data_IF_841416329326
#
_entry.id   IF_841416329326
#
_cell.length_a   1.000
_cell.length_b   1.000
_cell.length_c   1.000
_cell.angle_alpha   90.00
_cell.angle_beta   90.00
_cell.angle_gamma   90.00
#
_symmetry.space_group_name_H-M   'P 1'
#
loop_
_entity.id
_entity.type
_entity.pdbx_description
1 polymer ?
#
# COMPACT_ATOMS: atom_id res chain seq x y z
N UNK A 1 0.01 46.63 -3.63
CA UNK A 1 1.07 45.47 -4.33
C UNK A 1 1.28 44.61 -3.06
N UNK A 2 0.84 43.08 -3.17
CA UNK A 2 1.46 42.06 -2.42
C UNK A 2 2.80 41.64 -2.78
N UNK A 3 3.18 42.00 -1.12
CA UNK A 3 4.89 41.42 -0.88
C UNK A 3 4.55 39.85 -1.85
N UNK A 4 5.67 39.47 -2.06
CA UNK A 4 5.95 38.07 -2.84
C UNK A 4 7.28 37.59 -1.95
N UNK A 5 7.46 36.79 -2.11
CA UNK A 5 8.62 35.71 -1.63
C UNK A 5 10.16 35.84 -2.18
N UNK A 6 10.63 37.01 -3.59
CA UNK A 6 11.44 37.35 -4.16
C UNK A 6 12.03 38.42 -3.35
N UNK A 7 10.56 39.56 -2.93
CA UNK A 7 11.30 40.58 -2.22
C UNK A 7 11.67 40.62 -0.91
N UNK A 8 11.10 39.18 -0.40
CA UNK A 8 11.69 38.73 0.94
C UNK A 8 12.87 38.81 1.27
N UNK A 9 13.51 37.18 -0.02
CA UNK A 9 14.26 37.08 -0.14
C UNK A 9 15.60 38.21 -0.65
N UNK A 10 15.07 39.24 -0.85
CA UNK A 10 16.23 40.57 -1.24
C UNK A 10 16.06 41.30 -0.10
N UNK A 11 15.09 41.80 0.61
CA UNK A 11 14.78 41.85 1.93
C UNK A 11 16.15 41.57 3.11
N UNK A 12 15.75 40.05 3.29
CA UNK A 12 16.71 39.27 4.03
C UNK A 12 18.34 39.43 3.75
N UNK A 13 18.20 38.94 2.63
CA UNK A 13 20.16 39.39 2.06
C UNK A 13 20.81 40.55 2.00
N UNK A 14 19.80 41.42 2.30
CA UNK A 14 20.51 42.94 2.50
C UNK A 14 21.01 43.23 3.77
N UNK A 15 19.60 42.79 4.57
CA UNK A 15 19.80 42.89 5.97
C UNK A 15 20.81 41.98 6.31
N UNK A 16 21.48 40.48 6.09
CA UNK A 16 22.46 40.07 6.46
C UNK A 16 24.00 40.36 5.90
N UNK A 17 24.02 41.03 4.69
CA UNK A 17 25.08 41.56 4.05
C UNK A 17 25.40 42.72 3.94
N UNK A 18 24.67 43.29 4.58
CA UNK A 18 24.60 45.00 4.92
C UNK A 18 25.19 46.25 3.38
N UNK A 19 25.16 45.12 2.27
CA UNK A 19 25.24 45.28 0.93
C UNK A 19 24.65 45.47 -0.39
N UNK A 20 24.26 46.07 -0.79
CA UNK A 20 23.32 45.12 -2.12
C UNK A 20 24.50 44.26 -3.25
N UNK A 21 25.18 45.06 -3.70
CA UNK A 21 26.11 44.09 -4.31
C UNK A 21 26.44 42.86 -4.06
N UNK A 22 26.98 42.47 -2.08
CA UNK A 22 26.83 41.32 -1.71
C UNK A 22 25.74 40.50 -1.66
N UNK A 23 24.58 41.10 -1.36
CA UNK A 23 23.15 40.89 -1.60
C UNK A 23 23.44 39.66 -2.77
N UNK A 24 23.22 40.46 -4.09
CA UNK A 24 23.41 39.80 -5.78
C UNK A 24 24.05 38.95 -5.79
N UNK A 25 25.47 38.89 -5.66
CA UNK A 25 25.99 38.06 -5.56
C UNK A 25 25.61 36.61 -4.35
N UNK A 26 25.28 36.65 -3.78
CA UNK A 26 24.46 35.43 -2.31
C UNK A 26 23.24 35.26 -3.16
N UNK A 27 22.56 36.43 -3.64
CA UNK A 27 21.28 35.80 -4.90
C UNK A 27 21.43 35.28 -6.06
N UNK A 28 22.64 35.33 -6.43
CA UNK A 28 23.06 35.01 -7.88
C UNK A 28 21.89 35.71 -8.81
N UNK A 29 21.81 37.02 -8.57
CA UNK A 29 21.28 37.61 -9.44
C UNK A 29 21.99 38.97 -9.65
N UNK A 30 21.61 39.65 -10.72
CA UNK A 30 21.96 41.09 -10.99
C UNK A 30 21.91 42.33 -10.09
N UNK A 31 22.51 43.13 -9.61
CA UNK A 31 22.48 44.14 -9.01
C UNK A 31 21.51 44.94 -9.03
N UNK A 32 20.92 45.54 -10.28
CA UNK A 32 19.71 46.08 -10.62
C UNK A 32 18.42 45.58 -10.33
N UNK A 33 18.45 44.15 -10.49
CA UNK A 33 17.01 43.60 -9.86
C UNK A 33 16.94 43.27 -8.02
N UNK A 34 18.49 43.55 -7.38
CA UNK A 34 18.01 44.07 -6.09
C UNK A 34 17.76 45.24 -6.14
N UNK A 35 18.39 46.53 -6.47
CA UNK A 35 17.93 47.50 -6.50
C UNK A 35 16.43 47.98 -6.72
N UNK A 36 15.97 47.32 -8.02
CA UNK A 36 14.56 47.41 -8.31
C UNK A 36 13.46 46.53 -6.77
N UNK A 37 13.98 45.44 -6.88
CA UNK A 37 13.02 44.89 -5.35
C UNK A 37 13.32 45.51 -4.10
N UNK A 38 14.42 46.38 -4.03
CA UNK A 38 14.80 46.87 -2.88
C UNK A 38 13.53 48.43 -2.96
N UNK A 39 13.46 49.15 -4.18
CA UNK A 39 12.76 50.13 -4.06
C UNK A 39 11.03 49.90 -4.08
N UNK A 40 10.62 48.93 -4.37
CA UNK A 40 9.59 48.20 -4.32
C UNK A 40 9.13 48.01 -3.29
N UNK A 41 9.79 47.60 -2.08
CA UNK A 41 9.71 47.32 -0.78
C UNK A 41 9.62 48.60 0.14
N UNK A 42 10.38 49.64 -0.45
CA UNK A 42 10.13 51.02 0.02
C UNK A 42 8.92 51.77 -0.16
N UNK A 43 8.04 51.88 -1.70
CA UNK A 43 7.08 51.90 -2.08
C UNK A 43 5.99 51.15 -1.28
N UNK A 44 6.36 50.15 -1.09
CA UNK A 44 4.92 49.20 -0.27
C UNK A 44 5.59 49.79 1.11
N UNK A 45 6.47 49.83 1.95
CA UNK A 45 6.39 49.72 3.57
C UNK A 45 6.88 51.84 3.68
N UNK A 46 6.56 52.61 2.69
CA UNK A 46 6.49 53.80 2.60
C UNK A 46 8.08 54.18 3.68
N UNK A 47 9.02 53.37 3.84
CA UNK A 47 10.32 53.53 4.38
C UNK A 47 12.01 52.91 3.74
N UNK A 48 12.65 53.86 3.81
CA UNK A 48 13.78 54.10 3.19
C UNK A 48 14.11 52.47 3.25
N UNK A 49 13.43 51.23 4.18
CA UNK A 49 14.08 50.53 4.59
C UNK A 49 15.78 50.02 5.03
N UNK A 50 16.19 50.72 4.39
CA UNK A 50 18.00 50.60 4.60
C UNK A 50 18.44 51.92 4.09
N UNK A 51 19.42 52.38 5.28
CA UNK A 51 20.25 53.41 5.03
C UNK A 51 21.52 53.34 4.62
N UNK A 52 22.15 54.17 3.96
CA UNK A 52 23.56 54.19 3.81
C UNK A 52 24.46 55.17 4.31
N UNK A 53 25.33 53.99 5.72
CA UNK A 53 26.14 55.31 6.65
C UNK A 53 27.53 54.18 5.98
N UNK A 54 28.12 55.41 5.73
CA UNK A 54 29.34 54.68 4.65
C UNK A 54 29.40 54.26 3.95
N UNK A 55 29.85 52.95 4.08
CA UNK A 55 29.98 51.75 2.94
C UNK A 55 28.81 50.58 2.87
N UNK A 56 28.17 50.73 4.08
CA UNK A 56 27.34 49.64 4.79
C UNK A 56 25.78 50.29 4.15
N UNK A 57 24.54 49.61 4.20
CA UNK A 57 23.14 49.35 4.26
C UNK A 57 22.77 49.34 5.57
N UNK A 58 22.38 50.48 6.64
CA UNK A 58 21.76 49.89 7.73
C UNK A 58 20.26 49.37 7.84
N UNK A 59 19.91 48.84 8.41
CA UNK A 59 18.29 48.37 8.65
C UNK A 59 17.42 50.03 9.46
N UNK A 60 16.29 50.07 8.98
CA UNK A 60 15.79 51.20 9.55
C UNK A 60 15.09 50.38 10.68
N UNK A 61 14.28 51.10 12.09
CA UNK A 61 13.61 50.53 12.93
C UNK A 61 12.33 49.81 12.59
N UNK A 62 12.13 50.02 11.35
CA UNK A 62 10.97 49.37 11.14
C UNK A 62 11.51 47.92 9.90
N UNK A 63 12.73 47.78 9.19
CA UNK A 63 13.56 46.73 8.92
C UNK A 63 13.86 45.69 10.05
N UNK A 64 14.34 46.68 10.73
CA UNK A 64 14.70 45.83 12.67
C UNK A 64 13.12 44.97 12.99
N UNK A 65 12.26 45.85 13.12
CA UNK A 65 11.15 45.13 13.65
C UNK A 65 10.10 43.85 12.53
N UNK A 66 10.43 43.75 11.48
CA UNK A 66 9.82 42.78 10.48
C UNK A 66 11.11 41.61 10.41
N UNK A 67 12.08 41.74 10.60
CA UNK A 67 13.61 40.60 10.16
C UNK A 67 13.01 39.46 10.53
N UNK A 68 12.62 39.12 12.04
CA UNK A 68 12.38 38.02 12.14
C UNK A 68 10.74 36.94 11.82
N UNK A 69 9.90 38.31 11.44
CA UNK A 69 8.86 37.46 10.74
C UNK A 69 9.42 36.81 9.56
N UNK A 70 10.25 37.99 8.68
CA UNK A 70 10.60 37.33 7.70
C UNK A 70 11.58 35.99 7.37
N UNK A 71 12.49 36.29 8.41
CA UNK A 71 13.51 34.98 8.48
C UNK A 71 12.59 34.05 8.75
N UNK A 72 11.74 34.11 9.72
CA UNK A 72 10.90 32.60 9.78
C UNK A 72 9.89 32.52 8.41
N UNK A 73 9.01 33.61 7.44
CA UNK A 73 8.66 32.58 6.76
C UNK A 73 9.95 31.99 5.71
N UNK A 74 10.87 32.38 5.69
CA UNK A 74 12.18 31.92 4.53
C UNK A 74 12.52 30.53 4.96
N UNK A 75 12.49 30.63 6.54
CA UNK A 75 12.54 29.31 6.80
C UNK A 75 11.66 27.80 6.76
N UNK A 76 10.56 28.64 6.80
CA UNK A 76 9.07 27.63 6.75
C UNK A 76 9.30 27.37 5.09
N UNK A 77 9.66 28.51 4.05
CA UNK A 77 9.53 27.79 2.85
C UNK A 77 10.59 27.11 2.78
N UNK A 78 11.83 27.24 3.15
CA UNK A 78 13.07 26.36 2.96
C UNK A 78 12.65 24.79 3.53
N UNK A 79 11.98 24.87 4.42
CA UNK A 79 11.47 23.31 5.02
C UNK A 79 10.42 22.58 4.29
N UNK A 80 9.23 23.75 3.63
CA UNK A 80 9.17 22.74 2.65
C UNK A 80 9.34 21.90 0.86
N UNK A 81 10.60 23.30 1.25
CA UNK A 81 11.22 22.71 -0.32
C UNK A 81 12.06 21.64 -0.04
N UNK A 82 12.52 21.81 1.15
CA UNK A 82 13.60 20.63 1.80
C UNK A 82 12.79 19.24 1.96
N UNK A 83 11.12 18.86 2.12
CA UNK A 83 10.21 18.30 2.46
C UNK A 83 10.51 17.13 1.67
N UNK A 84 11.33 15.99 1.73
CA UNK A 84 11.65 14.65 1.53
C UNK A 84 11.00 13.93 1.80
N UNK A 85 10.03 13.20 1.01
CA UNK A 85 9.07 12.43 1.23
C UNK A 85 10.11 10.55 1.26
N UNK A 86 11.48 11.00 2.20
CA UNK A 86 11.68 9.39 3.05
C UNK A 86 10.88 8.68 3.69
N UNK A 87 10.93 7.49 3.17
CA UNK A 87 10.39 6.07 4.74
C UNK A 87 11.40 5.74 4.96
N UNK A 88 11.48 5.72 5.89
CA UNK A 88 12.51 4.67 6.99
C UNK A 88 11.71 3.89 7.58
N UNK A 89 11.83 2.88 7.18
CA UNK A 89 11.00 1.41 7.75
C UNK A 89 11.64 1.24 9.14
N UNK A 90 13.21 1.26 9.82
CA UNK A 90 13.06 1.48 10.49
C UNK A 90 12.52 2.05 11.75
N UNK A 91 12.65 3.81 11.34
CA UNK A 91 12.35 4.22 12.34
C UNK A 91 10.81 5.03 12.48
N UNK A 92 10.30 4.56 11.45
CA UNK A 92 8.96 5.13 10.68
C UNK A 92 7.64 4.12 12.03
N UNK A 93 6.71 4.89 12.67
CA UNK A 93 6.05 4.25 13.34
C UNK A 93 4.68 4.32 12.16
N UNK A 94 4.68 4.49 11.01
CA UNK A 94 3.26 4.25 10.44
C UNK A 94 2.66 2.71 10.38
N UNK A 95 0.98 3.13 10.38
CA UNK A 95 0.41 1.63 10.10
C UNK A 95 -0.23 1.84 8.96
N UNK A 96 0.18 0.90 8.75
CA UNK A 96 -0.22 0.34 7.49
C UNK A 96 -1.96 -0.65 7.29
N UNK A 97 -2.84 0.08 6.57
CA UNK A 97 -4.02 -0.90 6.23
C UNK A 97 -4.01 -1.52 5.13
N UNK A 98 -4.20 -2.76 5.57
CA UNK A 98 -4.04 -3.63 4.03
C UNK A 98 -5.69 -4.75 4.02
N UNK A 99 -6.11 -4.11 2.91
CA UNK A 99 -7.37 -5.17 2.54
C UNK A 99 -6.55 -6.62 2.07
N UNK A 100 -7.23 -7.73 2.54
CA UNK A 100 -6.92 -8.89 2.46
C UNK A 100 -7.75 -10.21 2.49
N UNK A 101 -7.60 -11.46 1.97
CA UNK A 101 -8.48 -12.46 1.85
C UNK A 101 -8.41 -13.10 3.30
N UNK A 102 -9.23 -14.17 4.05
CA UNK A 102 -8.82 -14.51 4.97
C UNK A 102 -8.27 -15.70 4.47
N UNK A 103 -7.98 -16.25 3.63
CA UNK A 103 -6.27 -17.28 3.34
C UNK A 103 -5.23 -16.37 3.19
N UNK A 104 -5.42 -15.50 2.95
CA UNK A 104 -3.87 -14.57 3.14
C UNK A 104 -3.25 -14.57 4.36
N UNK A 105 -4.38 -14.51 5.07
CA UNK A 105 -3.81 -14.23 7.04
C UNK A 105 -3.45 -15.55 6.59
N UNK A 106 -3.18 -16.30 6.56
CA UNK A 106 -2.96 -17.54 6.89
C UNK A 106 -1.64 -18.65 5.83
N UNK A 107 -1.50 -17.64 4.95
CA UNK A 107 -0.76 -17.88 3.92
C UNK A 107 0.55 -16.75 4.01
N UNK A 108 0.15 -15.46 3.86
CA UNK A 108 0.90 -14.56 3.47
C UNK A 108 1.27 -13.67 4.58
N UNK A 109 0.31 -13.88 5.54
CA UNK A 109 0.68 -12.47 7.14
C UNK A 109 1.79 -13.04 7.64
N UNK A 110 1.89 -14.68 7.96
CA UNK A 110 2.69 -14.60 8.97
C UNK A 110 4.41 -14.59 8.25
N UNK A 111 4.83 -14.52 7.02
CA UNK A 111 5.99 -13.99 6.57
C UNK A 111 6.25 -13.01 6.48
N UNK A 112 4.99 -11.79 6.30
CA UNK A 112 4.98 -10.74 6.40
C UNK A 112 5.39 -10.25 7.92
N UNK A 113 4.55 -10.03 8.88
CA UNK A 113 4.51 -9.94 10.05
C UNK A 113 6.17 -10.33 10.55
N UNK A 114 6.68 -11.42 10.57
CA UNK A 114 8.28 -12.19 10.93
C UNK A 114 9.57 -11.09 9.92
N UNK A 115 8.86 -10.64 9.05
CA UNK A 115 9.77 -9.70 7.94
C UNK A 115 9.57 -8.12 9.46
N UNK A 116 8.41 -7.81 9.42
CA UNK A 116 8.26 -6.28 10.10
C UNK A 116 9.21 -6.43 11.80
N UNK A 117 8.96 -7.70 12.13
CA UNK A 117 9.79 -7.61 13.66
C UNK A 117 10.63 -7.50 13.56
N UNK A 118 11.95 -7.74 12.80
CA UNK A 118 13.22 -8.21 12.44
C UNK A 118 13.60 -6.51 11.69
N UNK A 119 13.12 -5.67 11.13
CA UNK A 119 13.32 -4.87 9.71
C UNK A 119 12.80 -3.45 9.90
N UNK A 120 11.57 -3.51 10.54
CA UNK A 120 10.58 -2.70 10.57
C UNK A 120 10.08 -2.69 11.99
N UNK A 121 10.59 -2.75 13.02
CA UNK A 121 9.58 -3.12 14.53
C UNK A 121 8.62 -1.96 15.20
N UNK A 122 8.59 -0.99 14.79
CA UNK A 122 7.95 0.02 14.83
C UNK A 122 6.32 0.44 13.94
N UNK A 123 6.56 -0.44 13.01
CA UNK A 123 5.65 -0.53 12.16
C UNK A 123 4.29 -1.55 12.56
N UNK A 124 3.24 -0.70 12.21
CA UNK A 124 1.95 -1.79 12.29
C UNK A 124 1.41 -2.21 10.95
N UNK A 125 0.49 -2.91 11.36
CA UNK A 125 -0.30 -3.34 10.50
C UNK A 125 -1.80 -3.95 10.34
N UNK A 126 -2.69 -2.88 9.94
CA UNK A 126 -4.48 -3.40 10.18
C UNK A 126 -4.50 -4.03 8.83
N UNK A 127 -5.37 -5.31 9.44
CA UNK A 127 -5.49 -6.16 8.33
C UNK A 127 -7.36 -5.94 8.03
N UNK A 128 -8.01 -5.48 6.85
CA UNK A 128 -8.88 -4.93 6.56
C UNK A 128 -9.82 -6.36 5.39
N UNK A 129 -11.69 -6.55 5.85
CA UNK A 129 -11.84 -8.08 4.95
C UNK A 129 -12.00 -6.93 3.47
N UNK A 130 -11.45 -7.96 2.24
CA UNK A 130 -11.86 -7.15 1.55
C UNK A 130 -13.60 -7.49 0.76
N UNK A 131 -14.51 -6.63 0.61
CA UNK A 131 -15.61 -6.15 0.19
C UNK A 131 -15.54 -5.14 -0.49
N UNK A 132 -17.31 -5.12 -0.58
CA UNK A 132 -17.90 -3.86 -1.64
C UNK A 132 -17.22 -2.82 -1.51
N UNK A 133 -16.98 -2.17 -0.07
CA UNK A 133 -16.60 -1.47 -0.08
C UNK A 133 -14.86 -0.82 -0.18
N UNK A 134 -14.26 -1.85 -0.47
CA UNK A 134 -12.41 -1.87 -0.54
C UNK A 134 -12.05 -0.81 -2.06
N UNK A 135 -12.58 -0.76 -2.34
CA UNK A 135 -12.65 0.15 -3.82
C UNK A 135 -12.39 1.73 -3.57
N UNK A 136 -13.76 1.74 -3.09
CA UNK A 136 -13.64 3.56 -2.07
C UNK A 136 -12.91 3.80 -1.11
N UNK A 137 -12.83 2.93 -0.43
CA UNK A 137 -11.69 2.78 1.02
C UNK A 137 -10.26 3.30 0.45
N UNK A 138 -9.96 2.24 -0.59
CA UNK A 138 -8.27 2.31 -1.21
C UNK A 138 -8.33 3.99 -2.07
N UNK A 139 -9.17 4.04 -2.68
CA UNK A 139 -9.58 5.47 -3.44
C UNK A 139 -9.62 6.96 -2.25
N UNK A 140 -10.31 6.32 -1.36
CA UNK A 140 -10.02 7.86 0.03
C UNK A 140 -9.13 7.15 0.67
N UNK A 141 -7.99 6.76 0.72
CA UNK A 141 -6.69 6.53 1.39
C UNK A 141 -6.44 5.55 3.03
N UNK A 142 -7.89 5.03 3.39
CA UNK A 142 -8.40 4.36 3.95
C UNK A 142 -7.44 2.86 4.38
N UNK A 143 -7.42 2.23 2.73
CA UNK A 143 -6.59 1.49 2.31
C UNK A 143 -5.44 1.73 1.28
N UNK A 144 -3.76 1.23 1.79
CA UNK A 144 -2.55 1.42 1.48
C UNK A 144 -2.44 0.59 0.16
N UNK A 145 -3.05 -0.78 0.84
CA UNK A 145 -2.75 -2.10 -0.40
C UNK A 145 -3.85 -2.56 0.03
N UNK A 146 -4.61 -3.33 -1.37
CA UNK A 146 -5.15 -4.55 -1.34
C UNK A 146 -4.36 -5.41 -2.27
N UNK A 147 -5.00 -6.76 -1.54
CA UNK A 147 -3.60 -8.36 -1.79
C UNK A 147 -5.05 -9.24 -1.67
N UNK A 148 -5.24 -9.99 -3.42
CA UNK A 148 -6.24 -10.77 -3.55
C UNK A 148 -7.02 -10.71 -5.16
N UNK A 149 -7.37 -11.70 -5.19
CA UNK A 149 -8.38 -11.45 -6.60
C UNK A 149 -9.43 -10.45 -6.82
N UNK A 150 -9.30 -9.37 -7.24
CA UNK A 150 -10.08 -8.26 -7.52
C UNK A 150 -10.35 -7.80 -8.95
N UNK A 151 -11.24 -8.69 -9.56
CA UNK A 151 -11.27 -8.56 -11.09
C UNK A 151 -11.98 -7.15 -11.64
N UNK A 152 -12.78 -6.27 -10.54
CA UNK A 152 -13.99 -5.70 -11.14
C UNK A 152 -13.05 -4.15 -10.42
N UNK A 153 -12.37 -4.03 -10.68
CA UNK A 153 -11.09 -2.69 -9.87
C UNK A 153 -11.42 -1.55 -11.44
N UNK A 154 -11.90 -0.28 -11.12
CA UNK A 154 -12.28 0.52 -12.56
C UNK A 154 -10.75 1.55 -12.71
N UNK A 155 -10.65 2.35 -13.20
CA UNK A 155 -9.77 3.50 -13.46
C UNK A 155 -9.11 3.73 -12.52
N UNK A 156 -7.86 3.91 -12.54
CA UNK A 156 -7.04 4.86 -10.78
C UNK A 156 -6.56 3.76 -10.09
N UNK A 157 -6.73 2.72 -10.59
CA UNK A 157 -5.91 1.77 -9.75
C UNK A 157 -4.95 0.99 -10.73
N UNK A 158 -3.53 0.82 -10.33
CA UNK A 158 -2.55 -0.24 -10.82
C UNK A 158 -2.62 -1.70 -9.65
N UNK A 159 -2.07 -2.93 -10.11
CA UNK A 159 -1.91 -3.55 -10.33
C UNK A 159 -0.75 -4.32 -10.48
N UNK A 160 -0.17 -5.73 -9.84
CA UNK A 160 0.78 -6.20 -10.03
C UNK A 160 0.51 -7.46 -9.74
N UNK A 161 0.68 -8.64 -10.45
CA UNK A 161 0.33 -10.03 -9.89
C UNK A 161 2.41 -10.59 -9.19
N UNK A 162 1.15 -11.34 -7.84
CA UNK A 162 2.17 -11.81 -7.13
C UNK A 162 2.36 -13.20 -7.09
N UNK A 163 1.31 -14.15 -7.47
CA UNK A 163 1.63 -15.77 -7.75
C UNK A 163 0.03 -16.09 -8.54
N UNK A 164 0.35 -17.38 -9.13
CA UNK A 164 -0.96 -17.86 -9.55
C UNK A 164 -1.50 -19.01 -9.01
N UNK A 165 -2.93 -19.23 -8.80
CA UNK A 165 -3.53 -20.42 -7.76
C UNK A 165 -4.06 -21.11 -8.97
N UNK A 166 -4.11 -22.54 -8.44
CA UNK A 166 -5.24 -23.30 -9.30
C UNK A 166 -6.04 -23.51 -7.67
N UNK A 167 -7.15 -24.77 -7.92
CA UNK A 167 -7.48 -25.36 -6.98
C UNK A 167 -7.54 -26.77 -6.91
N UNK A 168 -7.87 -27.48 -5.42
CA UNK A 168 -7.66 -28.67 -5.27
C UNK A 168 -8.58 -29.12 -4.52
N UNK A 169 -8.85 -30.39 -4.26
CA UNK A 169 -9.82 -30.84 -3.98
C UNK A 169 -8.94 -31.42 -2.27
N UNK A 170 -9.50 -31.16 -1.33
CA UNK A 170 -9.12 -31.81 -0.04
C UNK A 170 -9.65 -33.01 0.77
N UNK A 171 -9.48 -33.83 1.02
CA UNK A 171 -10.16 -34.66 2.16
C UNK A 171 -9.72 -35.52 3.17
N UNK A 172 -10.32 -35.99 4.41
CA UNK A 172 -9.25 -36.60 5.43
C UNK A 172 -8.95 -37.54 4.77
N UNK A 173 -7.25 -38.14 5.18
CA UNK A 173 -6.33 -38.98 5.04
C UNK A 173 -6.99 -40.42 5.38
N UNK A 174 -8.20 -39.90 6.49
CA UNK A 174 -9.16 -41.59 6.83
C UNK A 174 -10.36 -41.52 5.63
N UNK A 175 -10.39 -40.64 4.63
CA UNK A 175 -11.92 -40.91 4.18
C UNK A 175 -12.47 -41.93 3.54
N UNK A 176 -13.43 -42.50 3.76
CA UNK A 176 -13.99 -43.90 3.50
C UNK A 176 -13.85 -44.37 2.43
N UNK A 177 -13.73 -43.60 1.18
CA UNK A 177 -14.10 -43.96 -0.24
C UNK A 177 -13.31 -43.42 -1.33
N UNK A 178 -12.36 -42.11 -0.11
CA UNK A 178 -11.05 -41.56 -1.55
C UNK A 178 -9.78 -41.73 -0.88
N UNK A 179 -9.09 -43.44 -1.69
CA UNK A 179 -7.79 -43.17 -1.30
C UNK A 179 -6.54 -42.89 -2.38
N UNK A 180 -7.20 -42.87 -3.67
CA UNK A 180 -6.13 -42.18 -4.70
C UNK A 180 -5.63 -40.83 -4.46
N UNK A 181 -5.01 -40.46 -5.39
CA UNK A 181 -4.45 -39.21 -5.18
C UNK A 181 -4.99 -38.29 -6.23
N UNK A 182 -6.45 -38.81 -6.68
CA UNK A 182 -7.27 -38.14 -7.56
C UNK A 182 -8.90 -38.55 -7.31
N UNK A 183 -9.19 -37.69 -7.70
CA UNK A 183 -10.93 -37.60 -7.73
C UNK A 183 -11.51 -38.29 -8.99
N UNK A 184 -12.70 -38.61 -9.37
CA UNK A 184 -13.66 -39.12 -10.59
C UNK A 184 -14.55 -38.10 -10.49
N UNK A 185 -15.03 -37.72 -11.94
CA UNK A 185 -16.23 -37.16 -11.78
C UNK A 185 -17.66 -37.49 -10.93
N UNK A 186 -17.33 -39.00 -11.07
CA UNK A 186 -18.98 -39.21 -10.32
C UNK A 186 -18.46 -38.96 -8.69
N UNK A 187 -17.33 -39.54 -8.53
CA UNK A 187 -17.11 -39.41 -6.64
C UNK A 187 -17.17 -38.22 -6.27
N UNK A 188 -16.81 -36.91 -7.02
CA UNK A 188 -16.93 -35.55 -6.71
C UNK A 188 -17.97 -35.36 -6.75
N UNK A 189 -19.12 -35.61 -7.58
CA UNK A 189 -20.55 -35.28 -7.73
C UNK A 189 -21.13 -36.17 -6.41
N UNK A 190 -21.12 -36.77 -6.11
CA UNK A 190 -21.91 -37.87 -5.10
C UNK A 190 -21.29 -37.73 -3.25
N UNK A 191 -20.14 -37.26 -3.49
CA UNK A 191 -19.40 -36.79 -2.07
C UNK A 191 -19.80 -35.78 -1.55
N UNK A 192 -19.70 -35.63 0.03
CA UNK A 192 -20.53 -34.58 0.96
C UNK A 192 -19.54 -33.40 0.32
N UNK A 193 -19.49 -32.20 0.43
CA UNK A 193 -18.73 -30.99 0.37
C UNK A 193 -19.56 -30.15 1.41
N UNK A 194 -18.08 -29.63 1.82
CA UNK A 194 -18.14 -28.17 2.46
C UNK A 194 -17.62 -27.10 1.62
N UNK A 195 -18.74 -26.53 1.53
CA UNK A 195 -18.82 -25.60 0.31
C UNK A 195 -18.35 -23.95 1.27
N UNK A 196 -17.65 -23.17 0.88
CA UNK A 196 -17.11 -21.50 1.26
C UNK A 196 -17.84 -20.25 1.01
N UNK A 197 -18.76 -19.60 1.43
CA UNK A 197 -19.07 -18.16 1.28
C UNK A 197 -18.19 -17.24 0.65
N UNK A 198 -17.22 -17.26 0.32
CA UNK A 198 -16.07 -16.67 0.42
C UNK A 198 -16.07 -15.74 -0.75
N UNK A 199 -16.23 -14.71 -0.74
CA UNK A 199 -15.83 -13.20 -1.68
C UNK A 199 -14.70 -13.88 -2.97
N UNK A 200 -14.79 -13.08 -3.76
CA UNK A 200 -13.22 -13.07 -4.89
C UNK A 200 -13.20 -14.22 -5.31
N UNK A 201 -11.85 -14.87 -5.37
CA UNK A 201 -11.40 -16.58 -5.58
C UNK A 201 -12.57 -17.36 -5.61
N UNK A 202 -13.34 -17.93 -4.47
CA UNK A 202 -14.42 -18.78 -4.49
C UNK A 202 -15.84 -18.49 -5.73
N UNK A 203 -15.56 -17.59 -6.14
CA UNK A 203 -16.58 -17.12 -6.86
C UNK A 203 -16.35 -18.25 -8.29
N UNK A 204 -14.93 -18.28 -8.67
CA UNK A 204 -14.41 -18.93 -9.83
C UNK A 204 -14.95 -20.21 -9.15
N UNK A 205 -14.77 -21.16 -8.69
CA UNK A 205 -15.11 -22.64 -8.53
C UNK A 205 -16.83 -22.31 -8.61
N UNK A 206 -17.66 -21.51 -8.25
CA UNK A 206 -19.26 -22.08 -8.55
C UNK A 206 -19.09 -21.53 -9.65
N UNK A 207 -18.81 -20.67 -10.47
CA UNK A 207 -18.56 -20.56 -11.69
C UNK A 207 -18.64 -21.52 -12.77
N UNK A 208 -18.05 -22.00 -12.90
CA UNK A 208 -17.03 -23.09 -13.33
C UNK A 208 -17.67 -24.06 -13.24
N UNK A 209 -18.27 -25.25 -12.37
CA UNK A 209 -19.16 -25.64 -11.74
C UNK A 209 -20.40 -25.71 -12.28
N UNK A 210 -21.16 -24.36 -12.43
CA UNK A 210 -22.33 -23.88 -12.93
C UNK A 210 -22.50 -24.78 -14.40
N UNK A 211 -20.98 -23.55 -15.04
CA UNK A 211 -20.95 -23.85 -16.63
C UNK A 211 -20.74 -25.30 -16.55
N UNK A 212 -20.21 -26.42 -16.15
CA UNK A 212 -20.16 -27.22 -16.37
C UNK A 212 -21.13 -28.61 -16.05
N UNK A 213 -21.94 -27.75 -15.38
CA UNK A 213 -23.57 -28.53 -15.30
C UNK A 213 -23.42 -29.20 -13.78
N UNK A 214 -22.40 -29.30 -13.06
CA UNK A 214 -21.89 -30.04 -12.01
C UNK A 214 -22.39 -29.42 -10.82
N UNK A 215 -23.44 -30.59 -10.21
CA UNK A 215 -24.30 -30.07 -9.01
C UNK A 215 -23.57 -30.60 -7.93
N UNK A 216 -23.30 -30.14 -6.51
CA UNK A 216 -22.79 -30.52 -5.60
C UNK A 216 -23.46 -31.35 -4.48
N UNK A 217 -23.47 -32.03 -3.61
CA UNK A 217 -24.21 -32.69 -2.88
C UNK A 217 -23.44 -31.54 -1.07
N UNK A 218 -24.11 -30.59 -0.70
CA UNK A 218 -22.97 -29.30 0.26
C UNK A 218 -23.99 -29.78 1.39
N UNK A 219 -23.13 -30.69 2.15
CA UNK A 219 -23.54 -30.76 3.73
C UNK A 219 -22.83 -29.01 4.44
N UNK A 220 -22.28 -28.37 4.48
CA UNK A 220 -22.07 -27.22 4.91
C UNK A 220 -22.08 -26.27 4.16
N UNK A 221 -21.83 -25.09 4.34
CA UNK A 221 -21.17 -23.47 4.52
C UNK A 221 -20.80 -23.04 4.90
N UNK A 222 -19.58 -22.59 5.08
CA UNK A 222 -18.49 -21.62 5.53
C UNK A 222 -18.55 -20.45 5.39
N UNK A 223 -18.56 -19.12 5.79
CA UNK A 223 -18.38 -18.28 6.19
C UNK A 223 -16.81 -17.91 5.14
N UNK A 224 -15.93 -19.12 5.55
CA UNK A 224 -14.09 -18.59 4.95
C UNK A 224 -13.78 -19.50 5.41
N UNK A 225 -12.66 -19.62 5.06
CA UNK A 225 -11.10 -20.96 4.52
C UNK A 225 -10.92 -21.36 5.80
N UNK A 226 -11.04 -20.52 7.30
CA UNK A 226 -10.48 -20.66 8.39
C UNK A 226 -10.48 -21.96 8.88
N UNK A 227 -11.69 -22.55 9.26
CA UNK A 227 -12.50 -23.62 9.64
C UNK A 227 -12.56 -24.26 8.73
N UNK A 228 -12.14 -24.68 7.43
CA UNK A 228 -12.12 -25.74 6.36
C UNK A 228 -10.98 -27.15 6.86
N UNK A 229 -9.85 -26.83 7.25
CA UNK A 229 -9.19 -27.97 7.43
C UNK A 229 -9.48 -28.98 8.70
N UNK A 230 -10.51 -28.07 9.81
CA UNK A 230 -10.28 -29.07 10.97
C UNK A 230 -11.50 -29.71 10.84
N UNK A 231 -12.77 -29.04 9.97
CA UNK A 231 -14.26 -29.75 9.54
C UNK A 231 -13.84 -31.10 8.53
N UNK A 232 -12.95 -30.72 7.28
CA UNK A 232 -12.72 -32.17 6.53
C UNK A 232 -11.99 -32.94 7.19
N UNK A 233 -10.90 -32.59 8.39
CA UNK A 233 -10.50 -33.70 8.94
C UNK A 233 -11.29 -34.44 9.75
N UNK A 234 -11.98 -33.88 10.19
CA UNK A 234 -12.65 -34.70 11.46
C UNK A 234 -14.55 -35.07 10.24
N UNK A 235 -14.67 -35.51 9.50
CA UNK A 235 -15.19 -35.67 8.49
C UNK A 235 -14.80 -36.67 7.15
N UNK A 236 -16.40 -37.11 6.50
CA UNK A 236 -16.29 -37.34 5.79
C UNK A 236 -16.71 -36.90 4.27
N UNK A 237 -16.35 -35.72 4.77
CA UNK A 237 -17.09 -34.27 3.56
C UNK A 237 -15.52 -34.07 3.06
N UNK A 238 -15.90 -33.28 1.55
CA UNK A 238 -14.42 -32.84 1.05
C UNK A 238 -14.49 -31.41 0.54
N UNK A 239 -13.64 -30.61 0.36
CA UNK A 239 -13.68 -29.47 0.27
C UNK A 239 -12.94 -28.64 -1.21
N UNK A 240 -13.07 -27.72 -2.03
CA UNK A 240 -12.55 -27.35 -3.09
C UNK A 240 -11.68 -26.33 -2.58
N UNK A 241 -10.94 -26.16 -2.56
CA UNK A 241 -9.89 -24.94 -2.09
C UNK A 241 -8.57 -24.83 -2.57
N UNK A 242 -7.98 -23.34 -2.73
CA UNK A 242 -7.19 -23.08 -3.39
C UNK A 242 -5.57 -23.88 -3.47
N UNK A 243 -4.81 -24.03 -4.15
CA UNK A 243 -3.50 -24.98 -4.02
C UNK A 243 -2.87 -24.60 -2.44
N UNK A 244 -2.16 -23.54 -2.80
CA UNK A 244 -1.36 -23.13 -1.39
C UNK A 244 -2.17 -23.12 0.07
N UNK A 245 -2.97 -22.89 -0.13
CA UNK A 245 -4.13 -23.36 1.08
C UNK A 245 -3.70 -24.57 1.43
N UNK A 246 -4.21 -25.73 0.69
CA UNK A 246 -4.00 -26.46 1.03
C UNK A 246 -2.61 -27.59 1.11
N UNK A 247 -1.27 -27.11 0.88
CA UNK A 247 -0.45 -27.20 1.17
C UNK A 247 0.16 -27.02 2.51
N UNK A 248 -0.32 -25.72 3.24
CA UNK A 248 -0.57 -25.10 4.64
C UNK A 248 -1.18 -26.08 4.86
N UNK A 249 -2.45 -26.79 4.82
CA UNK A 249 -3.31 -27.50 5.85
C UNK A 249 -2.81 -28.89 5.63
N UNK A 250 -2.26 -29.52 5.14
CA UNK A 250 -1.42 -31.06 4.53
C UNK A 250 0.02 -30.51 5.52
N UNK A 251 0.60 -29.71 5.81
CA UNK A 251 1.69 -29.76 6.88
C UNK A 251 1.77 -29.45 7.99
N UNK A 252 0.13 -29.57 8.58
CA UNK A 252 -0.58 -29.51 9.68
C UNK A 252 -1.61 -30.16 10.26
N UNK A 253 -1.96 -31.13 9.58
CA UNK A 253 -3.06 -32.43 9.36
C UNK A 253 -3.23 -33.20 8.78
N UNK A 254 -4.10 -34.16 9.29
CA UNK A 254 -4.35 -35.37 8.39
C UNK A 254 -5.10 -35.12 7.39
N UNK A 255 -4.95 -34.72 6.24
CA UNK A 255 -5.45 -34.57 5.12
C UNK A 255 -5.00 -35.11 3.39
N UNK A 256 -5.73 -35.15 2.86
CA UNK A 256 -5.33 -36.08 1.70
C UNK A 256 -5.34 -34.40 0.49
N UNK A 257 -4.73 -34.48 -0.62
CA UNK A 257 -4.91 -33.59 -1.32
C UNK A 257 -4.83 -34.32 -2.31
N UNK A 258 -6.26 -34.18 -2.99
CA UNK A 258 -6.78 -34.82 -4.59
C UNK A 258 -6.60 -33.72 -5.96
N UNK A 259 -6.39 -34.40 -7.12
CA UNK A 259 -6.72 -33.56 -8.28
C UNK A 259 -8.12 -33.15 -8.40
N UNK A 260 -8.48 -32.05 -8.82
CA UNK A 260 -9.67 -31.90 -9.29
C UNK A 260 -9.79 -33.03 -10.83
N UNK A 261 -11.48 -33.24 -10.98
CA UNK A 261 -11.87 -33.77 -12.21
C UNK A 261 -12.05 -32.83 -13.42
N UNK A 262 -11.48 -31.74 -13.31
CA UNK A 262 -11.96 -30.85 -14.02
C UNK A 262 -11.20 -29.93 -14.14
N UNK A 263 -11.29 -29.10 -15.43
CA UNK A 263 -9.70 -28.40 -15.46
C UNK A 263 -10.24 -27.06 -15.76
N UNK A 264 -10.16 -26.28 -14.21
CA UNK A 264 -10.43 -24.77 -13.88
C UNK A 264 -9.29 -24.06 -14.17
N UNK A 265 -10.10 -22.68 -14.79
CA UNK A 265 -9.11 -22.00 -14.90
C UNK A 265 -8.13 -21.11 -13.70
N UNK A 266 -6.76 -21.36 -14.13
CA UNK A 266 -5.93 -20.73 -12.76
C UNK A 266 -6.22 -19.42 -12.78
N UNK A 267 -6.10 -18.75 -11.69
CA UNK A 267 -6.12 -17.23 -11.10
C UNK A 267 -5.22 -16.57 -10.44
N UNK A 268 -5.24 -15.01 -11.15
CA UNK A 268 -3.56 -14.67 -10.53
C UNK A 268 -3.93 -13.82 -9.39
N UNK A 269 -3.45 -14.45 -8.14
CA UNK A 269 -3.60 -12.96 -6.77
C UNK A 269 -2.28 -12.03 -7.07
N UNK A 270 -3.00 -10.70 -6.62
CA UNK A 270 -2.29 -9.18 -6.97
C UNK A 270 -2.38 -8.65 -6.26
N UNK A 271 -1.44 -7.82 -5.94
CA UNK A 271 -1.54 -6.30 -5.26
C UNK A 271 -2.00 -5.81 -6.07
N UNK A 272 -2.82 -4.67 -5.22
CA UNK A 272 -3.46 -3.28 -5.84
C UNK A 272 -3.52 -2.01 -4.89
N UNK A 273 -3.27 -1.13 -5.60
CA UNK A 273 -3.29 -0.02 -4.87
C UNK A 273 -3.94 1.14 -5.88
N UNK A 274 -4.49 2.44 -5.29
CA UNK A 274 -4.99 3.47 -5.64
C UNK A 274 -3.49 4.21 -6.79
N UNK A 275 -3.97 5.08 -7.39
CA UNK A 275 -2.43 6.44 -8.24
C UNK A 275 -2.47 7.31 -7.03
N UNK A 276 -3.08 7.48 -6.29
CA UNK A 276 -2.75 8.64 -4.91
C UNK A 276 -2.10 8.51 -4.14
N UNK A 277 -1.42 7.26 -3.96
CA UNK A 277 0.12 6.63 -3.38
C UNK A 277 0.55 5.84 -4.28
N UNK A 278 0.56 6.03 -5.71
CA UNK A 278 1.76 5.44 -6.43
C UNK A 278 3.08 6.33 -6.42
N UNK A 279 3.27 7.47 -6.34
CA UNK A 279 4.59 7.78 -5.51
C UNK A 279 5.10 8.21 -4.16
N UNK A 280 4.18 7.41 -3.38
CA UNK A 280 3.97 7.61 -1.94
C UNK A 280 5.36 6.33 -1.34
N UNK A 281 6.44 7.37 -0.93
CA UNK A 281 7.73 6.14 -0.52
C UNK A 281 6.96 4.67 0.54
N UNK A 282 6.35 5.16 1.30
CA UNK A 282 5.94 4.49 2.59
C UNK A 282 4.93 3.10 1.69
N UNK A 283 4.37 3.46 0.71
CA UNK A 283 3.30 2.52 -0.30
C UNK A 283 4.47 1.84 -1.06
N UNK A 284 5.65 2.50 -1.67
CA UNK A 284 6.51 1.73 -2.65
C UNK A 284 7.17 1.06 -1.79
N UNK A 285 7.56 1.06 -0.51
CA UNK A 285 8.45 0.25 0.36
C UNK A 285 7.46 -0.97 0.37
N UNK A 286 6.15 -0.83 0.88
CA UNK A 286 5.49 -2.24 1.25
C UNK A 286 4.96 -2.59 -0.18
N UNK A 287 4.68 -2.11 -1.61
CA UNK A 287 4.14 -3.25 -2.54
C UNK A 287 5.44 -3.59 -2.75
N UNK A 288 7.15 -3.19 -3.00
CA UNK A 288 8.46 -3.98 -3.27
C UNK A 288 8.48 -5.21 -2.02
N UNK A 289 7.98 -4.87 -0.59
CA UNK A 289 8.44 -6.10 0.17
C UNK A 289 7.65 -7.21 -0.19
N UNK A 290 6.15 -6.66 -0.56
CA UNK A 290 4.76 -7.79 -1.09
C UNK A 290 5.14 -9.08 -1.48
N UNK A 291 5.65 -7.97 -3.41
CA UNK A 291 6.72 -8.69 -4.08
C UNK A 291 7.73 -9.70 -4.35
N UNK A 292 8.73 -9.13 -3.58
CA UNK A 292 9.58 -9.67 -2.96
C UNK A 292 9.00 -11.29 -1.92
N UNK A 293 8.24 -11.30 -1.09
CA UNK A 293 7.87 -12.42 0.15
C UNK A 293 7.04 -13.01 -0.93
N UNK A 294 6.45 -12.58 -1.53
CA UNK A 294 5.30 -13.09 -2.08
C UNK A 294 4.91 -13.55 -3.97
N UNK A 295 6.13 -13.31 -4.32
CA UNK A 295 6.43 -14.02 -6.12
C UNK A 295 6.26 -14.83 -5.76
N UNK A 296 6.21 -15.53 -7.42
CA UNK A 296 6.16 -17.10 -7.51
C UNK A 296 7.37 -17.50 -6.83
N UNK A 297 7.94 -17.77 -7.53
CA UNK A 297 9.75 -17.37 -7.10
C UNK A 297 9.56 -17.63 -5.67
N UNK A 298 8.77 -17.01 -4.58
CA UNK A 298 9.34 -16.84 -3.23
C UNK A 298 8.16 -17.66 -2.58
N UNK A 299 6.95 -18.77 -3.30
CA UNK A 299 6.23 -18.92 -2.84
C UNK A 299 6.38 -20.80 -2.67
N UNK A 300 7.28 -21.32 -3.19
CA UNK A 300 7.78 -22.70 -3.17
C UNK A 300 8.47 -22.66 -2.19
#
# INVERSE_FOLDING_TARGET
>A
MDIDTRLLKVFYAIYQHQSVSKASEHLGIGQPTVSSALNKLRDHFQDPMFVRIGNKMQPTDLSKNIYQSVSNILNQLKSINEFNLEFDPKTSNYEFNISMTDISHLVLLPKLINYFRENAPSLRLNIIPIDINTQSMMASGHIDLSIGFIPQLEAGFYQQTLFKQHYVVVASEHHPRLTDHFITDEQYRNELHVDILATGGHYVVEHELQKLGVNRNILLRLPSYLGVGLVVQESDAIATIPSYLSQLLLSRGKLNILDLPYNFPQYSVKQHWHSRVHNNPSNQWLRRLCFRLFSESNME
#
